data_IF_783216409147
#
_entry.id   IF_783216409147
#
_cell.length_a   1.000
_cell.length_b   1.000
_cell.length_c   1.000
_cell.angle_alpha   90.00
_cell.angle_beta   90.00
_cell.angle_gamma   90.00
#
_symmetry.space_group_name_H-M   'P 1'
#
loop_
_entity.id
_entity.type
_entity.pdbx_description
1 polymer ?
#
# COMPACT_ATOMS: atom_id res chain seq x y z
N UNK A 1 -11.94 -15.96 -6.77
CA UNK A 1 -10.73 -15.29 -6.26
C UNK A 1 -10.94 -15.78 -4.86
N UNK A 2 -10.56 -16.77 -4.24
CA UNK A 2 -10.48 -17.32 -3.13
C UNK A 2 -9.93 -15.90 -1.67
N UNK A 3 -10.57 -16.36 -0.75
CA UNK A 3 -10.35 -15.36 0.11
C UNK A 3 -8.69 -15.74 0.92
N UNK A 4 -8.51 -16.85 1.21
CA UNK A 4 -6.91 -17.67 0.90
C UNK A 4 -6.21 -16.57 0.25
N UNK A 5 -6.75 -16.36 -1.19
CA UNK A 5 -4.95 -15.78 -2.12
C UNK A 5 -5.46 -14.28 -2.02
N UNK A 6 -6.97 -13.88 -1.38
CA UNK A 6 -6.85 -12.33 -1.03
C UNK A 6 -5.94 -12.45 0.10
N UNK A 7 -6.06 -12.77 1.13
CA UNK A 7 -5.20 -12.82 2.44
C UNK A 7 -3.76 -13.12 2.05
N UNK A 8 -3.20 -13.82 1.23
CA UNK A 8 -2.06 -13.98 0.90
C UNK A 8 -1.64 -13.04 -0.17
N UNK A 9 -2.37 -12.37 -0.71
CA UNK A 9 -1.95 -11.06 -1.41
C UNK A 9 -1.73 -9.92 -0.42
N UNK A 10 -2.91 -9.75 0.41
CA UNK A 10 -2.45 -8.26 1.09
C UNK A 10 -1.56 -9.12 2.11
N UNK A 11 -1.15 -9.48 3.04
CA UNK A 11 0.10 -10.37 3.46
C UNK A 11 1.85 -9.66 2.79
N UNK A 12 1.72 -10.15 1.36
CA UNK A 12 2.70 -9.96 0.38
C UNK A 12 3.00 -8.35 0.37
N UNK A 13 1.81 -7.82 0.07
CA UNK A 13 1.70 -6.59 -0.29
C UNK A 13 2.25 -5.37 1.48
N UNK A 14 1.98 -6.07 2.59
CA UNK A 14 2.16 -5.48 4.27
C UNK A 14 3.71 -5.90 4.35
N UNK A 15 3.95 -6.91 4.08
CA UNK A 15 5.71 -7.45 3.83
C UNK A 15 6.52 -6.97 3.07
N UNK A 16 5.88 -6.01 2.19
CA UNK A 16 6.90 -5.11 1.45
C UNK A 16 6.84 -3.98 2.03
N UNK A 17 5.93 -3.38 2.60
CA UNK A 17 5.54 -1.87 2.75
C UNK A 17 6.71 -2.23 4.20
N UNK A 18 6.60 -3.09 5.01
CA UNK A 18 7.50 -2.99 6.33
C UNK A 18 8.88 -3.24 5.97
N UNK A 19 9.34 -4.19 4.62
CA UNK A 19 10.75 -3.89 4.40
C UNK A 19 10.99 -2.41 3.46
N UNK A 20 10.43 -1.22 3.49
CA UNK A 20 9.98 0.00 2.68
C UNK A 20 10.75 -0.55 1.17
N UNK A 21 10.06 -1.29 0.84
CA UNK A 21 10.86 -2.27 -0.87
C UNK A 21 10.04 -1.42 -2.04
N UNK A 22 9.83 -0.12 -1.63
CA UNK A 22 9.50 0.63 -2.96
C UNK A 22 9.07 0.19 -4.12
N UNK A 23 10.70 -0.46 -4.69
CA UNK A 23 10.58 -1.37 -5.94
C UNK A 23 9.43 -2.16 -6.33
N UNK A 24 9.04 -3.03 -4.98
CA UNK A 24 8.70 -4.04 -5.59
C UNK A 24 6.50 -3.74 -5.41
N UNK A 25 6.51 -2.26 -4.88
CA UNK A 25 5.22 -1.99 -4.78
C UNK A 25 4.20 -1.53 -5.96
N UNK A 26 5.14 -1.82 -7.12
CA UNK A 26 3.92 -1.84 -8.37
C UNK A 26 3.76 -3.03 -8.68
N UNK A 27 3.84 -3.82 -8.04
CA UNK A 27 3.34 -5.33 -8.09
C UNK A 27 1.98 -5.80 -7.55
N UNK A 28 2.07 -5.24 -6.33
CA UNK A 28 1.02 -4.96 -5.94
C UNK A 28 -0.36 -4.17 -5.78
N UNK A 29 0.29 -2.91 -6.46
CA UNK A 29 -0.68 -1.65 -6.45
C UNK A 29 -0.41 -1.63 -8.10
N UNK A 30 -1.84 -1.14 -8.59
CA UNK A 30 -1.64 -0.91 -9.73
C UNK A 30 -1.06 0.96 -10.17
N UNK A 31 -0.62 1.38 -11.21
CA UNK A 31 -0.25 2.54 -11.64
C UNK A 31 -1.02 3.98 -11.58
N UNK A 32 -2.15 3.04 -11.22
CA UNK A 32 -3.52 4.58 -11.01
C UNK A 32 -4.29 4.08 -9.80
N UNK A 33 -3.00 4.10 -8.78
CA UNK A 33 -3.52 4.02 -7.45
C UNK A 33 -4.89 5.16 -7.22
N UNK A 34 -5.87 5.10 -6.36
CA UNK A 34 -6.50 5.76 -5.88
C UNK A 34 -7.00 5.61 -4.43
N UNK A 35 -6.24 6.57 -3.89
CA UNK A 35 -6.33 7.01 -2.13
C UNK A 35 -7.51 7.81 -1.99
N UNK A 36 -8.52 7.88 -1.33
CA UNK A 36 -9.47 9.22 -0.68
C UNK A 36 -9.87 9.12 -2.21
N UNK A 37 -9.84 8.35 -3.11
CA UNK A 37 -10.92 8.72 -4.10
C UNK A 37 -10.25 9.88 -5.44
N UNK A 38 -8.92 10.23 -4.25
CA UNK A 38 -7.90 10.77 -5.38
C UNK A 38 -7.29 9.86 -6.29
N UNK A 39 -6.93 10.11 -7.72
CA UNK A 39 -5.49 9.54 -8.20
C UNK A 39 -4.60 10.15 -7.78
N UNK A 40 -3.83 9.45 -7.24
CA UNK A 40 -2.52 9.80 -6.81
C UNK A 40 -1.24 8.87 -7.33
N UNK A 41 -1.37 7.76 -8.33
CA UNK A 41 -0.66 6.97 -9.00
C UNK A 41 0.21 6.37 -7.93
N UNK A 42 1.18 5.43 -8.84
CA UNK A 42 2.45 4.71 -7.96
C UNK A 42 3.07 5.87 -6.98
N UNK A 43 3.77 6.96 -7.68
CA UNK A 43 4.42 7.86 -7.25
C UNK A 43 4.10 8.58 -5.72
N UNK A 44 2.73 9.05 -6.33
CA UNK A 44 1.84 10.08 -4.94
C UNK A 44 2.29 8.74 -3.94
N UNK A 45 1.75 7.52 -4.50
CA UNK A 45 1.03 6.92 -3.10
C UNK A 45 3.14 6.28 -2.35
N UNK A 46 3.87 6.36 -3.10
CA UNK A 46 4.97 6.19 -2.55
C UNK A 46 5.69 7.93 -1.61
N UNK A 47 5.32 8.26 -2.13
CA UNK A 47 5.77 9.37 -1.66
C UNK A 47 4.94 10.02 -0.06
N UNK A 48 3.38 9.76 -0.26
CA UNK A 48 2.90 9.26 1.59
C UNK A 48 3.56 8.47 2.01
N UNK A 49 3.96 7.15 1.68
CA UNK A 49 4.15 6.04 2.51
C UNK A 49 5.78 6.68 2.86
N UNK A 50 6.60 7.43 2.36
CA UNK A 50 7.89 7.97 2.42
C UNK A 50 7.81 8.65 3.36
N UNK A 51 6.89 9.75 3.82
CA UNK A 51 6.09 10.95 5.00
C UNK A 51 5.48 10.27 6.22
N UNK A 52 4.74 9.27 5.86
CA UNK A 52 4.58 8.18 7.02
C UNK A 52 5.75 7.43 8.08
N UNK A 53 6.17 6.26 7.29
CA UNK A 53 7.23 6.20 7.34
C UNK A 53 8.51 7.39 8.49
N UNK A 54 8.44 8.40 7.80
CA UNK A 54 9.47 9.22 8.75
C UNK A 54 8.72 9.69 10.04
N UNK A 55 7.50 9.67 9.90
CA UNK A 55 6.61 10.60 11.41
C UNK A 55 6.40 8.91 12.36
N UNK A 56 6.35 8.22 11.62
CA UNK A 56 6.71 6.69 12.73
C UNK A 56 6.90 5.46 12.52
N UNK A 57 7.90 4.63 13.26
CA UNK A 57 9.50 3.89 12.29
C UNK A 57 8.05 2.43 12.10
N UNK A 58 7.25 2.40 12.90
CA UNK A 58 6.64 0.65 12.39
C UNK A 58 4.98 0.57 12.59
N UNK A 59 4.37 1.41 12.26
CA UNK A 59 2.83 1.31 12.45
C UNK A 59 2.10 1.54 11.08
N UNK A 60 2.05 0.90 10.03
CA UNK A 60 1.38 1.42 8.84
C UNK A 60 -0.05 0.67 9.68
N UNK A 61 -0.81 1.57 10.49
CA UNK A 61 -1.81 1.43 10.59
C UNK A 61 -2.73 1.00 9.74
N UNK A 62 -3.47 0.14 10.06
CA UNK A 62 -4.37 -0.58 8.80
C UNK A 62 -5.36 0.90 8.47
N UNK A 63 -5.73 2.01 9.13
CA UNK A 63 -6.33 3.47 8.54
C UNK A 63 -5.31 3.65 6.96
N UNK A 64 -4.22 3.32 7.00
CA UNK A 64 -3.61 4.11 5.71
C UNK A 64 -3.96 3.32 4.85
N UNK A 65 -4.13 1.91 5.03
CA UNK A 65 -4.54 0.74 3.64
C UNK A 65 -6.11 0.25 3.49
N UNK A 66 -7.17 0.88 4.68
CA UNK A 66 -8.29 0.94 4.20
C UNK A 66 -8.64 1.48 3.11
N UNK A 67 -8.15 2.76 2.68
CA UNK A 67 -8.76 3.33 1.97
C UNK A 67 -7.95 3.03 0.20
N UNK A 68 -7.17 1.95 0.11
CA UNK A 68 -6.27 1.98 -1.34
C UNK A 68 -7.83 0.96 -1.91
N UNK A 69 -8.03 0.37 -0.79
CA UNK A 69 -9.47 -1.26 -1.36
C UNK A 69 -10.45 -0.50 -1.56
N UNK A 70 -10.97 0.42 -2.50
CA UNK A 70 -12.31 -0.03 -3.21
C UNK A 70 -12.64 -0.56 -4.87
N UNK A 71 -12.40 -1.44 -4.49
CA UNK A 71 -13.03 -2.60 -5.37
C UNK A 71 -13.87 -3.79 -5.10
#
# INVERSE_FOLDING_TARGET
MDLQEIAAFYRAYIDCLNRHDWDELHLYVSSDVRHNGRSLGLRGYQGMLMEDTDRSPISISRSSISFVSRR
#
